data_IF_465251435620
#
_entry.id   IF_465251435620
#
_cell.length_a   1.000
_cell.length_b   1.000
_cell.length_c   1.000
_cell.angle_alpha   90.00
_cell.angle_beta   90.00
_cell.angle_gamma   90.00
#
_symmetry.space_group_name_H-M   'P 1'
#
loop_
_entity.id
_entity.type
_entity.pdbx_description
1 polymer ?
#
# COMPACT_ATOMS: atom_id res chain seq x y z
N UNK A 1 19.01 -9.82 -51.32
CA UNK A 1 18.84 -10.53 -50.75
C UNK A 1 19.19 -11.22 -49.08
N UNK A 2 20.34 -11.34 -49.05
CA UNK A 2 21.19 -11.39 -47.78
C UNK A 2 21.55 -10.24 -46.62
N UNK A 3 21.79 -9.00 -47.23
CA UNK A 3 22.36 -7.90 -46.48
C UNK A 3 21.38 -7.30 -45.54
N UNK A 4 19.48 -7.61 -45.76
CA UNK A 4 18.51 -7.52 -45.17
C UNK A 4 18.34 -8.48 -43.93
N UNK A 5 18.40 -10.00 -44.21
CA UNK A 5 18.48 -10.70 -43.27
C UNK A 5 19.76 -10.26 -41.63
N UNK A 6 21.15 -9.79 -42.54
CA UNK A 6 22.06 -9.88 -40.82
C UNK A 6 21.91 -8.71 -40.34
N UNK A 7 20.82 -7.51 -40.85
CA UNK A 7 20.66 -6.12 -39.88
C UNK A 7 19.37 -6.61 -39.06
N UNK A 8 18.68 -7.46 -39.63
CA UNK A 8 17.56 -7.79 -38.70
C UNK A 8 17.80 -8.39 -37.75
N UNK A 9 19.07 -9.51 -37.67
CA UNK A 9 19.62 -10.19 -36.71
C UNK A 9 20.35 -9.93 -35.69
N UNK A 10 21.28 -8.44 -36.24
CA UNK A 10 21.52 -7.92 -35.45
C UNK A 10 20.97 -6.96 -35.10
N UNK A 11 19.69 -6.13 -34.91
CA UNK A 11 18.70 -5.80 -34.32
C UNK A 11 18.06 -6.22 -33.24
N UNK A 12 18.39 -7.63 -33.35
CA UNK A 12 16.82 -8.62 -32.87
C UNK A 12 17.93 -9.43 -31.48
N UNK A 13 19.08 -9.48 -31.65
CA UNK A 13 20.28 -9.80 -31.09
C UNK A 13 20.70 -8.24 -30.24
N UNK A 14 20.64 -6.80 -30.15
CA UNK A 14 21.10 -6.02 -29.31
C UNK A 14 19.99 -5.65 -28.90
N UNK A 15 18.63 -6.05 -28.85
CA UNK A 15 17.55 -5.92 -28.19
C UNK A 15 16.86 -6.73 -27.08
N UNK A 16 17.67 -8.40 -27.02
CA UNK A 16 17.80 -9.12 -26.35
C UNK A 16 18.82 -8.83 -25.23
N UNK A 17 20.02 -8.19 -26.04
CA UNK A 17 20.59 -8.07 -24.93
C UNK A 17 20.56 -6.84 -24.11
N UNK A 18 20.11 -5.52 -25.11
CA UNK A 18 19.82 -4.85 -23.76
C UNK A 18 18.77 -5.41 -22.96
N UNK A 19 18.02 -6.26 -22.98
CA UNK A 19 16.81 -6.28 -22.12
C UNK A 19 17.34 -6.89 -21.01
N UNK A 20 18.40 -7.96 -21.08
CA UNK A 20 18.68 -8.78 -20.42
C UNK A 20 19.55 -7.86 -19.37
N UNK A 21 20.64 -7.16 -19.84
CA UNK A 21 21.53 -6.07 -19.24
C UNK A 21 19.87 -5.19 -17.95
N UNK A 22 19.14 -5.08 -18.89
CA UNK A 22 18.40 -3.66 -17.84
C UNK A 22 17.45 -5.13 -16.95
N UNK A 23 17.08 -6.34 -17.50
CA UNK A 23 16.71 -7.13 -16.16
C UNK A 23 17.63 -7.50 -15.17
N UNK A 24 19.63 -7.97 -15.88
CA UNK A 24 20.58 -8.13 -14.75
C UNK A 24 20.87 -6.62 -13.73
N UNK A 25 20.71 -5.37 -14.59
CA UNK A 25 20.79 -3.99 -13.74
C UNK A 25 19.32 -4.19 -12.78
N UNK A 26 17.91 -4.04 -13.09
CA UNK A 26 17.05 -4.23 -12.75
C UNK A 26 17.14 -4.84 -10.63
N UNK A 27 18.22 -6.22 -11.52
CA UNK A 27 18.18 -7.22 -10.17
C UNK A 27 19.41 -6.66 -9.39
N UNK A 28 19.99 -6.02 -9.84
CA UNK A 28 21.40 -5.70 -8.83
C UNK A 28 20.58 -4.40 -7.92
N UNK A 29 19.68 -3.33 -8.47
CA UNK A 29 19.28 -2.13 -8.02
C UNK A 29 18.34 -2.30 -7.61
N UNK A 30 17.30 -3.67 -7.09
CA UNK A 30 16.25 -3.75 -6.24
C UNK A 30 16.52 -3.03 -4.72
N UNK A 31 15.14 -1.74 -4.86
CA UNK A 31 14.42 -1.16 -3.91
C UNK A 31 13.67 -1.70 -3.65
N UNK A 32 13.95 -2.43 -2.42
CA UNK A 32 12.46 -2.89 -1.96
C UNK A 32 12.13 -2.45 -0.83
N UNK A 33 10.59 -1.97 -0.59
CA UNK A 33 9.86 -0.66 0.01
C UNK A 33 9.23 -1.40 1.38
N UNK A 34 10.03 -1.51 2.54
CA UNK A 34 9.15 -2.43 3.71
C UNK A 34 8.25 -1.27 4.25
N UNK A 35 6.99 -1.33 3.93
CA UNK A 35 5.58 -0.38 4.67
C UNK A 35 5.22 -0.38 6.41
N UNK A 36 5.07 -0.44 7.14
CA UNK A 36 4.58 -0.27 8.22
C UNK A 36 3.10 -0.25 8.60
N UNK A 37 2.72 -1.77 8.12
CA UNK A 37 1.44 -2.07 8.15
C UNK A 37 0.20 -1.93 9.52
N UNK A 38 -0.44 -0.75 9.12
CA UNK A 38 -1.12 -0.06 10.08
C UNK A 38 -0.06 0.62 11.11
N UNK A 39 0.99 0.90 10.46
CA UNK A 39 2.05 2.17 11.92
C UNK A 39 2.77 0.62 12.57
N UNK A 40 2.45 -0.82 11.98
CA UNK A 40 3.61 -1.54 12.89
C UNK A 40 2.60 -2.36 13.67
N UNK A 41 1.42 -3.43 13.61
CA UNK A 41 0.66 -3.79 14.29
C UNK A 41 0.75 -4.70 15.41
N UNK A 42 1.85 -5.28 15.38
CA UNK A 42 2.71 -5.82 16.69
C UNK A 42 3.12 -5.19 17.10
N UNK A 43 3.88 -3.66 16.84
CA UNK A 43 4.69 -2.91 18.09
C UNK A 43 4.18 -1.98 18.15
N UNK A 44 2.98 -1.48 17.78
CA UNK A 44 2.42 -0.27 18.57
C UNK A 44 0.49 -0.49 18.40
N UNK A 45 0.28 0.56 19.15
CA UNK A 45 -1.35 0.56 18.89
C UNK A 45 -1.77 1.06 17.25
N UNK A 46 -2.03 -0.20 16.88
CA UNK A 46 -2.67 -0.03 15.15
C UNK A 46 -3.53 1.22 14.94
N UNK A 47 -2.66 2.11 13.62
CA UNK A 47 -3.94 2.96 13.31
C UNK A 47 -3.95 4.10 14.24
N UNK A 48 -3.03 4.41 14.72
CA UNK A 48 -3.00 5.98 15.84
C UNK A 48 -1.86 6.54 15.44
N UNK A 49 -1.97 8.09 15.75
CA UNK A 49 -0.59 8.98 15.46
C UNK A 49 0.20 8.49 16.70
N UNK A 50 0.20 8.32 17.91
CA UNK A 50 1.07 7.41 18.58
C UNK A 50 2.00 6.72 18.30
N UNK A 51 1.18 5.43 17.27
CA UNK A 51 1.77 4.51 16.46
C UNK A 51 3.01 4.42 15.35
N UNK A 52 2.16 5.56 14.60
CA UNK A 52 2.95 5.99 13.32
C UNK A 52 4.45 7.46 14.10
N UNK A 53 3.93 7.60 15.38
CA UNK A 53 5.50 8.54 15.61
C UNK A 53 6.46 7.38 15.73
N UNK A 54 5.73 6.53 16.77
CA UNK A 54 7.06 5.47 16.95
C UNK A 54 7.41 4.80 15.86
N UNK A 55 6.56 4.62 15.11
CA UNK A 55 7.22 3.76 13.53
C UNK A 55 8.29 4.85 12.93
N UNK A 56 7.95 6.23 12.72
CA UNK A 56 9.05 6.94 12.52
C UNK A 56 9.82 7.11 13.14
N UNK A 57 9.52 7.09 14.21
CA UNK A 57 11.17 7.32 15.33
C UNK A 57 11.76 6.26 15.24
N UNK A 58 11.68 4.80 14.61
CA UNK A 58 12.33 3.61 14.12
C UNK A 58 12.92 3.93 13.16
N UNK A 59 12.97 4.90 12.13
CA UNK A 59 13.15 5.39 11.20
C UNK A 59 12.57 4.57 10.12
N UNK A 60 10.78 4.82 10.35
CA UNK A 60 10.28 3.95 9.21
C UNK A 60 9.73 5.50 8.50
N UNK A 61 9.72 4.93 6.74
CA UNK A 61 9.18 6.19 5.90
C UNK A 61 7.94 5.88 4.96
N UNK A 62 7.74 4.57 4.90
CA UNK A 62 6.44 3.89 4.63
C UNK A 62 5.61 3.43 5.65
N UNK A 63 4.01 4.06 5.36
CA UNK A 63 3.01 3.48 6.39
C UNK A 63 1.89 3.30 4.98
N UNK A 64 1.38 1.65 5.85
CA UNK A 64 -0.18 1.66 5.59
C UNK A 64 -1.16 2.14 6.26
N UNK A 65 -2.63 1.93 5.94
CA UNK A 65 -3.11 2.97 6.69
C UNK A 65 -4.85 2.43 6.14
N UNK A 66 -5.88 2.49 7.10
CA UNK A 66 -7.09 2.13 6.49
C UNK A 66 -7.86 3.31 7.08
N UNK A 67 -8.86 3.01 5.95
CA UNK A 67 -9.75 4.56 5.74
C UNK A 67 -11.00 4.05 5.57
N UNK A 68 -12.28 4.53 6.76
CA UNK A 68 -13.74 4.56 6.55
C UNK A 68 -13.97 5.89 7.03
N UNK A 69 -15.62 6.12 6.19
CA UNK A 69 -16.42 7.54 6.32
C UNK A 69 -17.33 7.03 7.67
N UNK A 70 -17.55 7.96 8.29
CA UNK A 70 -18.62 8.16 10.03
C UNK A 70 -19.83 8.89 8.46
N UNK A 71 -20.88 7.92 9.68
CA UNK A 71 -22.50 8.32 8.93
C UNK A 71 -22.42 9.59 8.89
N UNK A 72 -21.72 10.91 9.20
CA UNK A 72 -22.30 12.51 9.02
C UNK A 72 -20.85 12.78 7.98
N UNK A 73 -20.04 11.78 7.29
CA UNK A 73 -19.31 12.02 6.09
C UNK A 73 -18.25 12.62 6.38
N UNK A 74 -17.35 11.86 7.62
CA UNK A 74 -16.24 12.62 7.83
C UNK A 74 -15.29 10.89 7.51
N UNK A 75 -14.10 11.05 7.39
CA UNK A 75 -13.16 9.80 6.72
C UNK A 75 -12.56 10.27 8.13
N UNK A 76 -12.67 8.47 8.98
CA UNK A 76 -11.46 8.18 9.90
C UNK A 76 -10.39 6.98 9.56
N UNK A 77 -9.77 7.10 10.33
CA UNK A 77 -8.49 5.47 10.79
C UNK A 77 -8.94 4.46 11.57
N UNK A 78 -9.68 3.69 10.37
CA UNK A 78 -9.75 1.78 11.64
C UNK A 78 -9.60 0.75 10.28
N UNK A 79 -9.36 -0.28 10.78
CA UNK A 79 -9.22 -1.03 10.10
C UNK A 79 -10.39 -1.96 9.61
N UNK A 80 -11.49 -2.39 11.19
CA UNK A 80 -12.57 -3.27 11.64
C UNK A 80 -13.89 -2.70 10.98
N UNK A 81 -14.72 -3.01 10.65
CA UNK A 81 -16.30 -2.05 10.54
C UNK A 81 -16.34 -1.55 11.91
N UNK A 82 -16.62 -2.90 12.49
CA UNK A 82 -17.38 -3.12 14.14
C UNK A 82 -15.72 -2.80 14.77
N UNK A 83 -16.29 -1.71 15.84
CA UNK A 83 -15.09 -0.93 16.56
C UNK A 83 -15.35 -1.90 17.84
N UNK A 84 -15.19 -2.89 17.93
CA UNK A 84 -15.13 -4.29 19.44
C UNK A 84 -14.23 -4.52 19.46
N UNK A 85 -13.08 -4.77 18.61
CA UNK A 85 -11.77 -4.84 18.59
C UNK A 85 -10.92 -4.05 19.22
N UNK A 86 -10.78 -2.90 18.67
CA UNK A 86 -9.83 -2.19 19.00
C UNK A 86 -10.10 -1.02 20.24
N UNK A 87 -11.36 -0.88 20.19
CA UNK A 87 -12.61 0.07 21.02
C UNK A 87 -13.54 -0.82 22.05
N UNK A 88 -13.68 -1.66 22.36
CA UNK A 88 -14.66 -2.37 22.99
C UNK A 88 -16.19 -2.07 22.50
N UNK A 89 -16.51 -1.34 21.37
CA UNK A 89 -18.03 -0.99 20.91
C UNK A 89 -18.58 -1.69 19.92
N UNK A 90 -19.38 -2.10 19.85
CA UNK A 90 -20.48 -3.14 19.24
C UNK A 90 -20.70 -2.15 18.09
N UNK A 91 -20.82 -1.29 17.17
CA UNK A 91 -21.33 -0.49 16.23
C UNK A 91 -19.62 -0.21 15.18
N UNK A 92 -20.50 -0.32 13.96
CA UNK A 92 -19.41 0.17 12.89
C UNK A 92 -19.30 1.51 12.87
N UNK A 93 -18.15 2.27 12.39
CA UNK A 93 -18.09 3.59 11.91
C UNK A 93 -18.81 4.05 11.03
N UNK A 94 -19.53 3.35 10.30
CA UNK A 94 -20.05 4.47 9.17
C UNK A 94 -21.59 3.93 9.95
N UNK A 95 -22.16 3.62 10.91
CA UNK A 95 -23.31 4.26 11.80
C UNK A 95 -23.35 4.78 13.27
N UNK A 96 -21.82 5.27 12.88
CA UNK A 96 -21.35 6.16 14.10
C UNK A 96 -21.19 7.77 13.55
N UNK A 97 -21.48 8.84 14.22
CA UNK A 97 -21.04 10.57 14.03
C UNK A 97 -19.85 10.25 14.87
N UNK A 98 -18.96 11.40 13.76
CA UNK A 98 -17.77 11.37 13.99
C UNK A 98 -17.52 12.33 15.79
N UNK A 99 -18.59 12.84 16.56
CA UNK A 99 -18.76 13.15 18.06
C UNK A 99 -18.60 11.65 18.74
N UNK A 100 -19.52 10.72 18.38
CA UNK A 100 -19.65 9.44 19.17
C UNK A 100 -18.24 8.78 18.76
N UNK A 101 -17.21 8.91 17.32
CA UNK A 101 -16.04 8.45 17.19
C UNK A 101 -15.17 9.26 18.11
N UNK A 102 -14.67 10.33 18.22
CA UNK A 102 -13.69 11.44 19.16
C UNK A 102 -13.87 10.27 20.45
N UNK A 103 -14.58 10.06 20.73
CA UNK A 103 -15.04 9.55 22.41
C UNK A 103 -14.12 8.08 22.65
N UNK A 104 -13.98 7.56 21.60
CA UNK A 104 -14.01 6.46 21.61
C UNK A 104 -12.36 5.88 22.03
N UNK A 105 -11.40 5.34 22.67
CA UNK A 105 -10.63 4.96 23.22
C UNK A 105 -9.68 3.53 22.83
N UNK A 106 -8.63 3.46 22.33
CA UNK A 106 -7.89 1.86 22.65
C UNK A 106 -8.06 1.75 23.63
N UNK A 107 -7.45 0.24 24.07
CA UNK A 107 -7.10 -0.52 25.65
C UNK A 107 -5.53 1.12 26.00
N UNK A 108 -4.64 1.01 25.17
CA UNK A 108 -3.72 2.33 25.40
C UNK A 108 -3.86 3.69 25.38
N UNK A 109 -5.66 4.24 25.63
CA UNK A 109 -5.74 5.56 25.65
C UNK A 109 -5.68 6.12 24.21
N UNK A 110 -5.20 5.94 23.20
CA UNK A 110 -5.52 6.14 21.84
C UNK A 110 -6.46 6.61 21.56
N UNK A 111 -6.55 8.21 20.77
CA UNK A 111 -7.86 8.41 19.75
C UNK A 111 -8.40 7.45 18.24
N UNK A 112 -9.19 7.50 17.93
CA UNK A 112 -9.55 7.16 16.27
C UNK A 112 -8.98 8.86 15.89
N UNK A 113 -8.11 8.77 14.66
CA UNK A 113 -7.42 9.87 14.02
C UNK A 113 -8.43 9.96 12.98
N UNK A 114 -8.91 11.35 12.20
CA UNK A 114 -9.46 11.50 11.27
C UNK A 114 -8.14 11.38 10.32
N UNK A 115 -8.69 11.29 9.12
CA UNK A 115 -7.72 11.20 8.10
C UNK A 115 -7.18 12.85 7.74
N UNK A 116 -7.87 14.17 8.23
CA UNK A 116 -7.11 15.16 8.14
C UNK A 116 -6.06 15.30 9.05
N UNK A 117 -6.81 14.49 10.33
CA UNK A 117 -5.33 14.97 11.63
C UNK A 117 -4.45 13.97 11.08
N UNK A 118 -4.07 12.92 10.92
CA UNK A 118 -3.20 11.87 10.38
C UNK A 118 -2.64 12.77 8.93
N UNK A 119 -3.36 13.60 8.09
CA UNK A 119 -2.55 13.59 7.08
C UNK A 119 -1.40 15.05 7.71
N UNK A 120 -2.38 15.78 8.23
CA UNK A 120 -1.73 16.95 8.97
C UNK A 120 -0.47 16.72 9.74
N UNK A 121 -0.23 15.58 10.29
CA UNK A 121 0.95 15.00 11.15
C UNK A 121 1.57 14.55 10.13
N UNK A 122 1.49 13.93 9.39
CA UNK A 122 2.68 14.02 8.16
C UNK A 122 3.38 15.56 7.20
N UNK A 123 2.80 16.12 7.05
CA UNK A 123 2.73 17.55 6.51
C UNK A 123 3.91 18.54 6.58
N UNK A 124 5.17 17.90 8.09
CA UNK A 124 6.33 18.33 8.41
C UNK A 124 7.40 17.44 8.22
N UNK A 125 6.56 16.29 7.35
CA UNK A 125 8.26 15.36 6.94
C UNK A 125 8.41 15.33 6.09
N UNK A 126 9.62 15.15 5.67
CA UNK A 126 10.51 15.37 4.38
C UNK A 126 10.24 14.34 3.12
N UNK A 127 9.98 12.98 3.53
CA UNK A 127 9.05 12.45 2.56
C UNK A 127 8.10 11.14 3.86
N UNK A 128 7.30 10.66 2.78
CA UNK A 128 6.74 9.55 2.99
C UNK A 128 5.79 8.81 2.11
N UNK A 129 5.93 7.59 1.88
CA UNK A 129 5.17 6.87 0.92
C UNK A 129 4.04 6.35 1.89
N UNK A 130 2.66 6.44 1.95
CA UNK A 130 1.66 6.31 2.35
C UNK A 130 0.61 5.12 1.44
N UNK A 131 0.14 4.13 1.57
CA UNK A 131 -0.91 3.43 1.48
C UNK A 131 -1.78 3.98 2.06
N UNK A 132 -2.97 3.96 1.32
CA UNK A 132 -4.74 4.81 1.92
C UNK A 132 -5.17 3.91 1.71
N UNK A 133 -5.11 2.36 2.40
CA UNK A 133 -6.24 1.18 1.78
C UNK A 133 -8.03 1.94 2.34
N UNK A 134 -8.87 1.58 0.90
CA UNK A 134 -10.15 2.10 1.13
C UNK A 134 -11.17 0.88 1.65
N UNK A 135 -11.05 0.86 2.98
CA UNK A 135 -12.13 -0.19 3.53
C UNK A 135 -13.94 0.31 2.60
N UNK A 136 -14.00 -0.43 2.01
CA UNK A 136 -15.29 -0.20 0.99
C UNK A 136 -16.04 -1.14 1.07
N UNK A 137 -15.37 -2.43 1.06
CA UNK A 137 -16.19 -3.89 0.86
C UNK A 137 -16.91 -4.92 1.83
N UNK A 138 -16.77 -3.93 3.16
CA UNK A 138 -17.26 -4.70 4.63
C UNK A 138 -19.00 -5.33 4.04
N UNK A 139 -19.44 -6.39 4.57
CA UNK A 139 -20.39 -6.73 4.49
C UNK A 139 -21.32 -6.04 5.55
N UNK A 140 -20.96 -5.36 6.39
CA UNK A 140 -21.52 -4.82 7.76
C UNK A 140 -21.70 -3.02 7.46
N UNK A 141 -21.38 -2.67 6.24
CA UNK A 141 -20.79 -1.57 6.21
C UNK A 141 -21.13 -1.36 4.88
N UNK A 142 -21.78 -0.91 4.05
CA UNK A 142 -22.01 -1.06 2.55
C UNK A 142 -22.26 0.76 1.91
N UNK A 143 -21.28 1.19 0.87
CA UNK A 143 -21.10 1.96 0.90
C UNK A 143 -21.97 2.25 -1.04
N UNK A 144 -22.99 3.52 -0.82
CA UNK A 144 -23.76 3.05 -2.97
C UNK A 144 -22.85 4.13 -3.91
N UNK A 145 -23.11 4.04 -4.93
CA UNK A 145 -21.99 4.50 -5.97
C UNK A 145 -21.72 6.07 -5.43
N UNK A 146 -22.71 6.51 -4.57
CA UNK A 146 -22.74 8.07 -4.26
C UNK A 146 -22.08 8.46 -3.03
N UNK A 147 -22.14 7.45 -2.69
CA UNK A 147 -21.19 7.64 -0.93
C UNK A 147 -19.86 7.19 -1.60
N UNK A 148 -19.54 6.30 -2.24
CA UNK A 148 -17.94 6.09 -2.97
C UNK A 148 -17.35 7.59 -3.63
N UNK A 149 -18.52 8.06 -4.48
CA UNK A 149 -17.79 8.65 -5.11
C UNK A 149 -17.69 9.87 -4.37
N UNK A 150 -17.99 10.61 -3.24
CA UNK A 150 -17.94 11.46 -1.91
C UNK A 150 -16.57 10.77 -1.37
N UNK A 151 -17.13 9.45 -0.82
CA UNK A 151 -15.91 9.23 -0.17
C UNK A 151 -14.35 8.88 -0.67
N UNK A 152 -13.94 8.61 -2.08
CA UNK A 152 -12.96 8.70 -2.98
C UNK A 152 -12.39 10.39 -3.08
N UNK A 153 -13.58 11.48 -3.20
CA UNK A 153 -13.04 12.77 -3.23
C UNK A 153 -12.86 13.27 -1.96
N UNK A 154 -13.35 12.94 -0.99
CA UNK A 154 -12.84 13.58 0.73
C UNK A 154 -11.88 13.01 0.60
N UNK A 155 -11.38 11.74 0.81
CA UNK A 155 -10.09 11.00 1.56
C UNK A 155 -9.39 11.78 0.25
N UNK A 156 -9.26 11.67 -1.36
CA UNK A 156 -8.07 12.45 -1.74
C UNK A 156 -7.86 13.59 -1.49
N UNK A 157 -8.91 14.39 -1.39
CA UNK A 157 -8.68 15.85 -0.61
C UNK A 157 -7.97 16.24 0.04
N UNK A 158 -7.96 15.26 1.40
CA UNK A 158 -7.50 15.05 2.66
C UNK A 158 -6.16 15.09 2.63
N UNK A 159 -5.71 13.85 1.69
CA UNK A 159 -4.52 13.40 1.29
C UNK A 159 -3.59 14.34 0.92
N UNK A 160 -4.30 14.86 -0.45
CA UNK A 160 -3.34 16.13 -1.18
C UNK A 160 -3.30 17.81 -0.52
N UNK A 161 -4.38 17.48 0.49
CA UNK A 161 -4.06 19.05 1.28
C UNK A 161 -2.73 19.68 1.57
N UNK A 162 -1.75 19.00 2.05
CA UNK A 162 -0.86 18.80 3.16
C UNK A 162 0.30 18.39 2.75
N UNK A 163 0.19 17.33 1.69
CA UNK A 163 1.18 16.28 1.07
C UNK A 163 2.48 17.39 0.90
N UNK A 164 3.62 16.69 1.96
CA UNK A 164 4.68 17.08 1.04
C UNK A 164 5.27 16.81 0.10
N UNK A 165 5.97 17.43 -0.80
CA UNK A 165 6.56 17.63 -2.28
C UNK A 165 7.27 16.01 -2.94
N UNK A 166 7.63 15.73 -2.12
CA UNK A 166 8.25 14.44 -2.18
C UNK A 166 7.61 13.16 -2.00
N UNK A 167 6.94 13.07 -1.01
CA UNK A 167 5.82 11.90 -0.69
C UNK A 167 4.81 11.64 -1.64
N UNK A 168 4.62 10.30 -1.96
CA UNK A 168 4.37 8.89 -2.76
C UNK A 168 3.25 8.62 -1.83
N UNK A 169 1.90 9.14 -2.19
CA UNK A 169 0.70 8.52 -1.26
C UNK A 169 -0.09 7.60 -2.50
N UNK A 170 -0.47 6.53 -2.21
CA UNK A 170 -1.53 5.93 -2.99
C UNK A 170 -2.05 5.07 -2.48
N UNK A 171 -3.58 5.29 -3.44
CA UNK A 171 -4.73 4.46 -2.71
C UNK A 171 -5.30 2.89 -3.36
N UNK A 172 -5.34 1.95 -2.03
CA UNK A 172 -5.18 0.51 -2.22
C UNK A 172 -6.68 0.18 -1.78
N UNK A 173 -7.54 -0.45 -2.31
CA UNK A 173 -8.63 -1.44 -1.98
C UNK A 173 -8.54 -2.74 -2.39
N UNK A 174 -9.06 -3.93 -2.14
CA UNK A 174 -9.92 -5.06 -2.66
C UNK A 174 -11.12 -4.63 -3.21
N UNK A 175 -11.71 -3.17 -2.75
CA UNK A 175 -12.96 -3.03 -3.71
C UNK A 175 -12.34 -2.34 -5.29
N UNK A 176 -12.84 -3.46 -6.07
CA UNK A 176 -12.53 -2.17 -7.47
C UNK A 176 -13.56 -1.38 -7.51
N UNK A 177 -14.61 -0.88 -7.35
CA UNK A 177 -15.37 0.40 -7.44
C UNK A 177 -14.89 1.49 -7.52
N UNK A 178 -14.23 2.06 -5.85
CA UNK A 178 -13.20 2.85 -5.47
C UNK A 178 -11.98 3.72 -6.29
N UNK A 179 -11.41 2.46 -6.74
CA UNK A 179 -10.66 2.47 -7.71
C UNK A 179 -10.37 2.84 -8.94
N UNK A 180 -12.00 2.44 -9.74
CA UNK A 180 -12.24 2.73 -10.98
C UNK A 180 -12.67 4.48 -10.61
N UNK A 181 -13.44 4.97 -9.57
CA UNK A 181 -13.83 6.17 -9.42
C UNK A 181 -12.55 6.62 -9.10
N UNK A 182 -11.51 6.78 -8.56
CA UNK A 182 -10.31 7.29 -7.86
C UNK A 182 -9.46 7.59 -9.29
N UNK A 183 -9.67 7.06 -10.25
CA UNK A 183 -8.78 6.85 -11.53
C UNK A 183 -9.55 8.18 -12.43
N UNK A 184 -10.88 7.71 -12.60
CA UNK A 184 -11.77 9.11 -12.78
C UNK A 184 -11.88 10.21 -12.84
N UNK A 185 -11.64 10.57 -11.59
CA UNK A 185 -11.49 11.45 -10.70
C UNK A 185 -10.27 12.53 -10.76
N UNK A 186 -9.23 11.25 -10.49
CA UNK A 186 -7.83 12.28 -10.54
C UNK A 186 -7.09 11.01 -11.25
N UNK A 187 -7.01 11.44 -12.64
CA UNK A 187 -6.38 10.67 -13.68
C UNK A 187 -4.69 9.90 -13.13
N UNK A 188 -4.02 11.25 -12.39
CA UNK A 188 -2.83 10.80 -11.82
C UNK A 188 -2.80 10.25 -10.78
N UNK A 189 -3.69 9.79 -9.98
CA UNK A 189 -3.50 9.18 -8.81
C UNK A 189 -2.99 8.08 -8.81
N UNK A 190 -1.81 7.37 -8.06
CA UNK A 190 -1.36 5.93 -7.50
C UNK A 190 -2.37 4.95 -7.54
N UNK A 191 -3.21 4.11 -7.76
CA UNK A 191 -3.89 2.72 -7.13
C UNK A 191 -2.96 1.66 -7.13
N UNK A 192 -3.58 1.01 -6.03
CA UNK A 192 -3.28 -0.15 -6.13
C UNK A 192 -4.24 -1.06 -5.72
N UNK A 193 -4.32 -2.02 -6.73
CA UNK A 193 -5.52 -3.41 -6.97
C UNK A 193 -5.24 -4.50 -5.48
N UNK A 194 -5.88 -4.66 -4.55
CA UNK A 194 -5.51 -5.50 -3.67
C UNK A 194 -6.24 -6.91 -3.24
N UNK A 195 -5.32 -8.46 -3.51
CA UNK A 195 -6.39 -9.71 -3.49
C UNK A 195 -5.90 -10.48 -2.18
N UNK A 196 -6.83 -10.87 -1.74
CA UNK A 196 -6.49 -12.17 -0.43
C UNK A 196 -5.40 -13.15 -1.23
N UNK A 197 -5.90 -13.60 -2.62
CA UNK A 197 -5.40 -14.49 -2.97
C UNK A 197 -3.70 -14.14 -3.28
N UNK A 198 -2.78 -15.26 -3.82
CA UNK A 198 -1.34 -15.04 -4.23
C UNK A 198 -2.10 -13.82 -5.68
N UNK A 199 -0.34 -13.33 -6.09
CA UNK A 199 -0.34 -12.81 -7.17
C UNK A 199 -0.18 -13.87 -8.21
N UNK A 200 -1.18 -13.91 -9.48
CA UNK A 200 -1.34 -14.40 -10.60
C UNK A 200 -1.87 -13.90 -11.66
N UNK A 201 -2.23 -14.53 -12.61
CA UNK A 201 -2.25 -14.36 -13.85
C UNK A 201 -3.82 -13.60 -13.81
N UNK A 202 -4.68 -14.20 -13.56
CA UNK A 202 -6.18 -13.61 -12.82
C UNK A 202 -5.99 -12.27 -12.74
N UNK A 203 -5.55 -11.89 -11.34
CA UNK A 203 -5.60 -10.98 -10.45
C UNK A 203 -4.66 -9.79 -11.34
N UNK A 204 -3.79 -10.12 -12.08
CA UNK A 204 -2.55 -8.80 -12.84
C UNK A 204 -3.81 -8.65 -13.93
N UNK A 205 -4.72 -9.16 -14.48
CA UNK A 205 -5.56 -8.49 -15.25
C UNK A 205 -6.29 -7.96 -14.72
N UNK A 206 -6.76 -7.97 -13.81
CA UNK A 206 -8.04 -7.64 -12.59
C UNK A 206 -7.15 -6.21 -12.28
N UNK A 207 -6.49 -6.39 -11.97
CA UNK A 207 -5.24 -4.74 -11.95
C UNK A 207 -5.32 -4.03 -12.88
N UNK A 208 -5.36 -4.61 -13.91
CA UNK A 208 -5.56 -3.73 -15.55
C UNK A 208 -6.18 -3.04 -15.66
N UNK A 209 -7.83 -4.35 -15.33
CA UNK A 209 -9.15 -3.73 -15.81
C UNK A 209 -9.49 -2.03 -14.97
N UNK A 210 -8.91 -2.19 -13.80
CA UNK A 210 -8.88 -0.76 -12.69
C UNK A 210 -8.00 -0.31 -12.93
N UNK A 211 -7.08 -0.30 -14.08
CA UNK A 211 -5.81 0.57 -14.32
C UNK A 211 -5.25 0.93 -12.72
N UNK A 212 -4.73 -0.50 -12.53
CA UNK A 212 -4.15 -0.18 -11.08
C UNK A 212 -2.59 0.02 -11.53
N UNK A 213 -1.72 0.79 -10.60
CA UNK A 213 0.18 0.98 -10.83
C UNK A 213 0.34 -0.36 -9.94
N UNK A 214 -0.07 -0.70 -9.19
CA UNK A 214 0.56 -1.88 -8.51
C UNK A 214 -0.67 -2.69 -7.84
N UNK A 215 -0.21 -3.89 -8.37
CA UNK A 215 -1.16 -5.21 -7.67
C UNK A 215 -0.57 -5.69 -6.38
N UNK A 216 -1.57 -5.86 -5.43
CA UNK A 216 -1.17 -6.49 -4.14
C UNK A 216 -1.67 -7.97 -3.51
N UNK A 217 -0.89 -8.86 -3.63
CA UNK A 217 -1.53 -10.32 -2.80
C UNK A 217 -0.44 -10.89 -1.83
N UNK A 218 -1.39 -11.83 -1.76
CA UNK A 218 -0.23 -13.07 -0.31
C UNK A 218 0.64 -13.39 -1.11
N UNK A 219 1.63 -13.03 0.10
CA UNK A 219 2.88 -13.25 0.22
C UNK A 219 2.86 -15.32 -0.51
N UNK A 220 1.92 -16.10 0.41
CA UNK A 220 2.30 -17.12 0.37
C UNK A 220 1.19 -18.07 -1.04
N UNK A 221 2.10 -18.29 -1.77
CA UNK A 221 1.56 -19.09 -2.93
C UNK A 221 1.67 -17.92 -3.97
N UNK A 222 2.37 -16.84 -4.07
CA UNK A 222 3.07 -16.14 -5.03
C UNK A 222 4.72 -16.22 -5.25
N UNK A 223 4.78 -17.04 -6.56
CA UNK A 223 5.89 -17.57 -7.11
C UNK A 223 6.74 -15.95 -7.71
N UNK A 224 8.29 -15.88 -7.84
CA UNK A 224 8.45 -15.28 -8.52
C UNK A 224 8.33 -14.85 -9.80
N UNK A 225 8.04 -15.91 -10.88
CA UNK A 225 7.11 -16.11 -12.27
C UNK A 225 5.96 -15.40 -12.42
N UNK A 226 5.08 -15.12 -10.95
CA UNK A 226 3.72 -14.63 -11.21
C UNK A 226 4.64 -12.68 -10.75
N UNK A 227 5.49 -12.39 -10.35
CA UNK A 227 5.79 -11.08 -10.29
C UNK A 227 6.52 -10.80 -11.47
N UNK A 228 7.47 -11.76 -11.90
CA UNK A 228 7.83 -11.19 -13.28
C UNK A 228 6.54 -10.59 -14.51
N UNK A 229 5.59 -12.16 -14.52
CA UNK A 229 4.79 -11.68 -15.29
C UNK A 229 3.78 -10.62 -14.82
N UNK A 230 3.79 -9.56 -13.80
CA UNK A 230 3.42 -8.67 -13.21
C UNK A 230 4.07 -7.07 -13.71
N UNK A 231 5.28 -7.31 -13.47
CA UNK A 231 6.04 -6.69 -14.36
C UNK A 231 6.24 -6.36 -15.88
N UNK A 232 6.14 -7.58 -16.91
CA UNK A 232 5.71 -7.62 -18.26
C UNK A 232 4.55 -6.47 -18.01
N UNK A 233 3.64 -6.54 -17.49
CA UNK A 233 2.27 -6.01 -17.49
C UNK A 233 2.67 -4.31 -17.23
N UNK A 234 3.92 -4.19 -17.03
CA UNK A 234 4.49 -2.36 -16.30
C UNK A 234 3.56 -2.50 -14.98
N UNK A 235 3.30 -3.75 -13.94
CA UNK A 235 2.57 -3.67 -12.77
C UNK A 235 3.72 -3.82 -11.25
N UNK A 236 4.01 -2.64 -10.64
CA UNK A 236 4.60 -2.95 -9.44
C UNK A 236 4.13 -4.37 -8.75
N UNK A 237 4.53 -4.64 -7.75
CA UNK A 237 3.65 -5.89 -7.16
C UNK A 237 4.22 -5.79 -5.22
N UNK A 238 3.11 -5.83 -4.84
CA UNK A 238 2.93 -5.55 -3.11
C UNK A 238 2.74 -6.60 -2.78
N UNK A 239 3.76 -7.46 -1.90
CA UNK A 239 3.08 -8.47 -1.07
C UNK A 239 3.39 -8.92 0.58
N UNK A 240 1.84 -9.09 1.08
CA UNK A 240 1.26 -8.72 2.34
C UNK A 240 0.99 -10.81 2.91
N UNK A 241 1.06 -11.33 3.87
CA UNK A 241 1.15 -10.63 5.13
C UNK A 241 3.20 -10.86 5.29
N UNK A 242 3.69 -9.49 5.55
CA UNK A 242 4.74 -10.18 5.80
C UNK A 242 5.23 -9.84 7.78
N UNK A 243 5.22 -10.50 8.39
CA UNK A 243 4.86 -10.21 9.65
C UNK A 243 6.23 -10.34 10.38
N UNK A 244 7.55 -10.67 9.92
CA UNK A 244 9.00 -10.97 10.37
C UNK A 244 9.58 -11.07 9.39
N UNK A 245 11.45 -10.79 9.86
CA UNK A 245 12.51 -10.39 8.53
C UNK A 245 12.02 -11.51 7.99
N UNK A 246 12.49 -12.36 7.81
CA UNK A 246 11.99 -14.03 7.30
C UNK A 246 11.17 -13.87 5.92
N UNK A 247 10.03 -13.39 6.44
CA UNK A 247 9.18 -13.26 5.52
C UNK A 247 9.41 -11.93 4.84
N UNK A 248 10.02 -11.04 4.93
CA UNK A 248 10.12 -9.63 4.25
C UNK A 248 10.95 -10.02 2.93
N UNK A 249 12.39 -10.66 3.87
CA UNK A 249 13.44 -11.27 2.72
C UNK A 249 12.61 -12.23 1.54
N UNK A 250 11.85 -13.18 2.12
CA UNK A 250 11.52 -13.79 0.76
C UNK A 250 10.44 -12.88 0.09
N UNK A 251 10.19 -12.02 0.27
CA UNK A 251 8.81 -11.26 -0.79
C UNK A 251 10.21 -10.31 -1.13
N UNK A 252 11.25 -10.00 -1.03
CA UNK A 252 12.33 -9.29 -1.69
C UNK A 252 12.69 -10.37 -2.65
N UNK A 253 13.43 -11.29 -2.12
CA UNK A 253 13.80 -12.44 -2.59
C UNK A 253 13.02 -12.93 -4.28
N UNK A 254 11.90 -12.68 -4.27
CA UNK A 254 10.48 -13.26 -5.00
C UNK A 254 10.89 -11.75 -6.15
N UNK A 255 11.45 -11.04 -5.91
CA UNK A 255 11.65 -10.04 -6.42
C UNK A 255 10.45 -8.57 -6.58
N UNK A 256 9.37 -9.02 -5.25
CA UNK A 256 8.60 -7.86 -4.91
C UNK A 256 8.67 -6.36 -4.71
N UNK A 257 8.29 -4.98 -5.17
CA UNK A 257 8.56 -3.92 -5.41
C UNK A 257 8.53 -3.61 -3.81
N UNK A 258 7.49 -4.03 -3.21
CA UNK A 258 6.95 -3.52 -1.78
C UNK A 258 6.52 -4.76 -0.60
N UNK A 259 6.53 -4.89 0.19
CA UNK A 259 6.25 -5.23 1.08
C UNK A 259 5.48 -4.83 2.65
N UNK A 260 4.57 -4.93 2.96
CA UNK A 260 3.59 -4.47 4.24
C UNK A 260 3.53 -5.47 5.40
N UNK A 261 4.39 -5.36 6.22
CA UNK A 261 5.09 -5.99 7.19
C UNK A 261 4.00 -5.11 8.77
N UNK A 262 3.52 -6.20 9.94
CA UNK A 262 3.25 -6.27 10.92
C UNK A 262 4.42 -5.87 11.91
N UNK A 263 5.48 -6.69 11.99
CA UNK A 263 6.50 -6.05 12.96
C UNK A 263 7.93 -5.37 11.71
N UNK A 264 7.51 -4.15 11.41
CA UNK A 264 8.70 -3.13 10.89
C UNK A 264 9.49 -2.58 11.12
N UNK A 265 9.90 -2.43 12.49
CA UNK A 265 10.70 -1.59 13.11
C UNK A 265 11.74 -2.43 13.54
N UNK A 266 11.11 -3.98 14.16
CA UNK A 266 12.27 -5.66 14.04
C UNK A 266 12.74 -5.56 12.53
N UNK A 267 11.97 -6.06 11.83
CA UNK A 267 12.47 -5.95 10.26
C UNK A 267 13.58 -5.24 9.99
N UNK A 268 13.15 -4.22 9.91
CA UNK A 268 14.52 -2.72 9.58
C UNK A 268 15.74 -2.80 10.55
N UNK A 269 15.52 -3.18 11.88
CA UNK A 269 16.91 -3.07 12.55
C UNK A 269 17.34 -4.70 12.15
N UNK A 270 16.62 -5.93 11.67
CA UNK A 270 17.54 -6.74 11.36
C UNK A 270 18.16 -6.56 9.76
N UNK A 271 17.29 -5.99 8.45
CA UNK A 271 18.13 -5.61 7.60
C UNK A 271 19.20 -5.21 7.66
N UNK A 272 18.76 -3.77 8.60
CA UNK A 272 20.32 -2.77 8.30
C UNK A 272 21.57 -3.56 9.00
N UNK A 273 21.64 -4.66 9.90
CA UNK A 273 22.49 -5.56 10.72
C UNK A 273 22.84 -6.62 9.32
N UNK A 274 22.11 -7.37 8.69
CA UNK A 274 22.18 -8.72 8.33
C UNK A 274 22.14 -8.13 6.38
N UNK A 275 21.50 -7.36 6.05
CA UNK A 275 21.37 -7.15 4.37
C UNK A 275 21.88 -5.87 3.67
N UNK A 276 23.24 -5.72 4.26
CA UNK A 276 23.20 -4.37 4.01
C UNK A 276 23.73 -4.36 2.10
N UNK A 277 23.18 -5.36 1.09
CA UNK A 277 23.60 -5.33 0.39
C UNK A 277 22.02 -5.68 -0.53
N UNK A 278 20.77 -5.43 0.32
CA UNK A 278 19.52 -4.53 -0.33
C UNK A 278 19.83 -3.51 -0.10
N UNK A 279 19.09 -2.25 -1.08
CA UNK A 279 18.97 -1.22 -1.15
C UNK A 279 17.45 -0.90 -0.79
N UNK A 280 17.04 -1.02 0.26
CA UNK A 280 15.82 -0.54 0.80
C UNK A 280 15.72 1.58 0.48
N UNK A 281 14.83 1.25 -0.39
CA UNK A 281 14.09 2.92 -0.64
C UNK A 281 13.91 4.22 0.39
N UNK A 282 14.84 4.54 1.11
CA UNK A 282 14.52 5.32 2.28
C UNK A 282 15.72 6.67 2.17
N UNK A 283 16.85 6.56 1.33
CA UNK A 283 17.66 7.84 1.46
C UNK A 283 17.49 8.05 0.61
#
# INVERSE_FOLDING_TARGET
MQIIGKIILLSLCMSVAGAAETLAQNALDQTHLLVAHRGGRYEVDENTIDGFNKAYSAGLRAYETDFRMTKDGVIVISHDASQKRMFNVDRTVESMTLDEVRVLRTAKGNPMPTAEEFFAHLADKDYMYVECEMKTNSKEAYYTDEMLREYCRKLYEAAMKSKPAHSVYVFTSFDKRPLRIIRELYPDALTTFITAEPVNQKNIIEAIDVQANTVAGSLNGTTRNDVVLAHKAKLNVSLWQTDSPETWLRSAMLGADVSTCDAPAETLEWIKKNCKWIKYKLE
#
